data_IF_257930435074
#
_entry.id   IF_257930435074
#
_cell.length_a   1.000
_cell.length_b   1.000
_cell.length_c   1.000
_cell.angle_alpha   90.00
_cell.angle_beta   90.00
_cell.angle_gamma   90.00
#
_symmetry.space_group_name_H-M   'P 1'
#
loop_
_entity.id
_entity.type
_entity.pdbx_description
1 polymer ?
#
# COMPACT_ATOMS: atom_id res chain seq x y z
N UNK A 1 -18.49 11.89 19.82
CA UNK A 1 -18.16 10.49 19.53
C UNK A 1 -16.78 10.14 19.90
N UNK A 2 -17.12 8.97 21.48
CA UNK A 2 -15.63 8.39 21.81
C UNK A 2 -14.81 7.37 20.87
N UNK A 3 -13.86 7.74 20.47
CA UNK A 3 -12.74 6.77 19.50
C UNK A 3 -13.15 5.19 19.91
N UNK A 4 -13.78 4.45 19.85
CA UNK A 4 -14.34 2.82 19.87
C UNK A 4 -12.68 2.27 19.93
N UNK A 5 -11.87 2.17 20.56
CA UNK A 5 -10.24 1.10 20.35
C UNK A 5 -10.56 0.46 19.01
N UNK A 6 -9.76 0.25 18.30
CA UNK A 6 -9.33 -0.57 17.13
C UNK A 6 -8.75 -1.85 17.68
N UNK A 7 -9.76 -2.92 17.68
CA UNK A 7 -9.08 -4.05 18.14
C UNK A 7 -8.06 -4.66 16.65
N UNK A 8 -6.98 -4.43 16.49
CA UNK A 8 -6.08 -4.99 15.76
C UNK A 8 -5.33 -6.23 16.04
N UNK A 9 -5.96 -7.24 16.90
CA UNK A 9 -5.36 -8.26 17.41
C UNK A 9 -5.29 -9.29 16.43
N UNK A 10 -6.08 -9.18 15.04
CA UNK A 10 -6.06 -10.52 14.16
C UNK A 10 -4.71 -10.09 13.05
N UNK A 11 -4.20 -8.28 12.96
CA UNK A 11 -3.35 -7.96 12.29
C UNK A 11 -1.81 -8.34 13.01
N UNK A 12 -1.87 -8.23 14.46
CA UNK A 12 -0.53 -8.27 14.61
C UNK A 12 -0.61 -10.15 15.13
N UNK A 13 -1.70 -11.09 14.94
CA UNK A 13 -1.59 -12.37 15.08
C UNK A 13 -1.42 -12.88 13.53
N UNK A 14 -1.74 -12.41 12.16
CA UNK A 14 -1.57 -12.90 11.40
C UNK A 14 0.10 -12.41 10.70
N UNK A 15 0.20 -11.10 11.36
CA UNK A 15 1.95 -11.11 11.08
C UNK A 15 3.11 -11.78 11.60
N UNK A 16 2.64 -12.27 13.15
CA UNK A 16 3.60 -13.58 13.38
C UNK A 16 3.22 -14.47 13.52
N UNK A 17 2.48 -14.74 12.01
CA UNK A 17 2.03 -16.63 11.28
C UNK A 17 3.51 -16.96 10.53
N UNK A 18 4.95 -16.80 10.74
CA UNK A 18 5.90 -16.86 10.26
C UNK A 18 6.39 -17.65 10.54
N UNK A 19 5.88 -19.42 9.82
CA UNK A 19 5.89 -20.56 9.65
C UNK A 19 5.33 -20.26 8.32
N UNK A 20 4.51 -19.48 7.98
CA UNK A 20 3.25 -20.02 6.87
C UNK A 20 4.90 -19.76 5.35
N UNK A 21 4.26 -20.25 4.25
CA UNK A 21 5.12 -19.71 3.35
C UNK A 21 4.46 -18.41 2.27
N UNK A 22 5.52 -17.71 2.39
CA UNK A 22 5.22 -16.23 1.90
C UNK A 22 4.17 -15.40 1.45
N UNK A 23 3.56 -16.27 0.38
CA UNK A 23 2.32 -15.99 -0.57
C UNK A 23 1.28 -16.17 0.76
N UNK A 24 1.24 -17.01 1.49
CA UNK A 24 -0.01 -17.32 2.22
C UNK A 24 0.00 -16.38 3.30
N UNK A 25 1.00 -16.48 3.84
CA UNK A 25 1.51 -15.18 4.93
C UNK A 25 0.83 -13.80 4.63
N UNK A 26 1.14 -13.52 3.17
CA UNK A 26 0.82 -12.15 2.48
C UNK A 26 -0.77 -11.79 2.53
N UNK A 27 -1.15 -13.00 1.87
CA UNK A 27 -2.84 -13.32 1.91
C UNK A 27 -3.34 -12.93 3.43
N UNK A 28 -2.57 -13.93 4.54
CA UNK A 28 -3.35 -13.92 5.69
C UNK A 28 -3.55 -12.28 6.03
N UNK A 29 -2.33 -11.79 5.84
CA UNK A 29 -2.25 -10.41 6.38
C UNK A 29 -3.20 -9.10 5.97
N UNK A 30 -2.98 -9.40 4.37
CA UNK A 30 -4.60 -8.79 3.30
C UNK A 30 -5.53 -8.80 4.26
N UNK A 31 -6.11 -10.53 4.35
CA UNK A 31 -7.46 -10.48 5.04
C UNK A 31 -7.94 -9.87 6.31
N UNK A 32 -6.57 -9.83 7.43
CA UNK A 32 -6.46 -8.99 8.59
C UNK A 32 -6.57 -7.76 8.52
N UNK A 33 -6.21 -7.08 7.36
CA UNK A 33 -6.09 -5.68 7.39
C UNK A 33 -7.11 -5.08 6.90
N UNK A 34 -7.73 -5.74 5.87
CA UNK A 34 -9.03 -5.40 4.76
C UNK A 34 -9.78 -4.68 5.82
N UNK A 35 -10.46 -5.36 7.01
CA UNK A 35 -11.91 -4.62 7.51
C UNK A 35 -11.40 -3.34 8.69
N UNK A 36 -10.21 -3.17 8.54
CA UNK A 36 -9.23 -1.57 9.24
C UNK A 36 -9.19 -1.11 8.45
N UNK A 37 -8.54 -0.96 7.31
CA UNK A 37 -7.93 -0.15 5.74
C UNK A 37 -8.64 0.20 4.95
N UNK A 38 -10.08 -0.81 4.59
CA UNK A 38 -10.27 -0.71 3.01
C UNK A 38 -11.64 0.37 3.64
N UNK A 39 -11.75 0.90 2.45
CA UNK A 39 -12.92 2.19 2.81
C UNK A 39 -13.70 1.98 0.71
N UNK A 40 -13.60 0.55 0.60
CA UNK A 40 -14.47 0.04 -0.41
C UNK A 40 -13.56 0.76 -1.96
N UNK A 41 -12.32 0.03 -1.80
CA UNK A 41 -11.45 -0.04 -2.83
C UNK A 41 -10.63 -1.02 -2.99
N UNK A 42 -10.36 -1.89 -1.68
CA UNK A 42 -9.71 -2.87 -1.22
C UNK A 42 -8.08 -2.73 -1.02
N UNK A 43 -7.30 -3.62 -0.24
CA UNK A 43 -6.05 -3.67 -0.40
C UNK A 43 -5.15 -3.90 -1.11
N UNK A 44 -3.90 -3.19 -1.49
CA UNK A 44 -3.07 -3.89 -2.00
C UNK A 44 -1.96 -4.19 -1.12
N UNK A 45 -1.35 -5.79 -0.82
CA UNK A 45 -0.34 -6.01 0.03
C UNK A 45 0.96 -6.26 -1.28
N UNK A 46 2.12 -6.38 -0.60
CA UNK A 46 3.12 -6.03 -1.50
C UNK A 46 4.38 -6.25 -0.98
N UNK A 47 5.18 -7.60 -1.09
CA UNK A 47 6.81 -7.53 -0.41
C UNK A 47 7.70 -7.29 -1.48
N UNK A 48 8.36 -6.40 -0.99
CA UNK A 48 9.59 -5.45 -1.42
C UNK A 48 11.08 -5.93 -0.77
N UNK A 49 12.03 -6.07 -1.49
CA UNK A 49 13.35 -5.78 -1.69
C UNK A 49 13.75 -4.30 -2.01
N UNK A 50 14.60 -3.40 -0.94
CA UNK A 50 15.14 -2.17 -1.03
C UNK A 50 16.32 -1.57 -0.65
N UNK A 51 17.52 -2.38 -1.40
CA UNK A 51 18.73 -2.35 -0.71
C UNK A 51 19.12 -0.28 -0.64
N UNK A 52 20.28 -0.15 -0.25
CA UNK A 52 20.55 0.97 -0.34
C UNK A 52 20.75 1.63 -1.09
N UNK A 53 20.56 3.22 -1.29
CA UNK A 53 20.80 3.61 -3.31
C UNK A 53 20.16 3.38 -3.92
N UNK A 54 19.14 2.04 -4.24
CA UNK A 54 18.82 1.24 -5.02
C UNK A 54 17.21 1.64 -5.14
N UNK A 55 16.36 1.28 -6.59
CA UNK A 55 15.10 1.58 -6.04
C UNK A 55 14.58 0.39 -5.77
N UNK A 56 13.15 0.33 -5.35
CA UNK A 56 12.62 -0.68 -4.61
C UNK A 56 11.95 -2.13 -5.82
N UNK A 57 11.91 -3.35 -5.54
CA UNK A 57 12.05 -4.51 -6.31
C UNK A 57 10.41 -4.90 -5.91
N UNK A 58 9.58 -5.17 -6.37
CA UNK A 58 8.47 -6.52 -5.76
C UNK A 58 8.80 -7.58 -6.29
N UNK A 59 8.65 -8.10 -4.83
CA UNK A 59 9.33 -9.49 -4.95
C UNK A 59 7.73 -10.06 -5.09
N UNK A 60 6.46 -10.35 -4.35
CA UNK A 60 5.13 -10.70 -4.85
C UNK A 60 3.94 -9.65 -3.91
N UNK A 61 3.16 -10.16 -5.10
CA UNK A 61 2.26 -8.78 -4.29
C UNK A 61 0.41 -9.94 -4.63
N UNK A 62 -0.28 -9.47 -3.50
CA UNK A 62 -1.54 -9.81 -3.27
C UNK A 62 -2.80 -8.66 -3.73
N UNK A 63 -4.12 -8.82 -4.14
CA UNK A 63 -4.65 -7.66 -3.84
C UNK A 63 -6.03 -8.49 -3.79
N UNK A 64 -6.58 -7.41 -2.79
CA UNK A 64 -7.70 -8.09 -2.01
C UNK A 64 -9.04 -7.32 -2.45
N UNK A 65 -10.40 -7.48 -2.56
CA UNK A 65 -11.30 -6.28 -2.97
C UNK A 65 -11.26 -5.25 -3.75
N UNK A 66 -9.73 -5.52 -4.51
CA UNK A 66 -9.69 -4.26 -5.32
C UNK A 66 -10.90 -4.52 -7.10
N UNK A 67 -11.23 -3.36 -7.60
CA UNK A 67 -12.17 -3.36 -8.24
C UNK A 67 -11.19 -3.86 -9.46
N UNK A 68 -11.76 -5.26 -10.48
CA UNK A 68 -10.46 -5.27 -11.04
C UNK A 68 -9.88 -4.52 -12.65
N UNK A 69 -10.89 -3.30 -12.49
CA UNK A 69 -10.46 -2.53 -13.40
C UNK A 69 -9.08 -1.66 -13.19
N UNK A 70 -9.27 -1.46 -11.91
CA UNK A 70 -8.45 -0.70 -10.53
C UNK A 70 -6.58 -1.99 -10.74
N UNK A 71 -7.38 -2.92 -10.31
CA UNK A 71 -5.87 -4.10 -10.26
C UNK A 71 -4.90 -4.00 -11.49
N UNK A 72 -6.01 -4.07 -12.74
CA UNK A 72 -5.29 -4.22 -13.88
C UNK A 72 -4.43 -3.26 -14.43
N UNK A 73 -4.43 -1.75 -13.92
CA UNK A 73 -4.16 -1.17 -14.03
C UNK A 73 -2.86 -0.29 -13.15
N UNK A 74 -3.23 -1.15 -11.37
CA UNK A 74 -2.19 -0.73 -10.49
C UNK A 74 -1.01 -0.94 -10.65
N UNK A 75 -0.38 -1.54 -11.38
CA UNK A 75 0.80 -1.69 -11.26
C UNK A 75 1.34 -0.55 -13.29
N UNK A 76 0.63 0.08 -13.02
CA UNK A 76 1.22 0.73 -14.30
C UNK A 76 1.26 1.91 -13.91
N UNK A 77 0.40 2.30 -12.81
CA UNK A 77 0.12 3.37 -12.50
C UNK A 77 1.41 3.61 -11.44
N UNK A 78 2.07 2.70 -10.71
CA UNK A 78 3.39 2.77 -9.95
C UNK A 78 4.71 3.28 -10.79
N UNK A 79 4.25 2.18 -12.06
CA UNK A 79 5.63 2.37 -12.84
C UNK A 79 5.98 3.54 -13.30
N UNK A 80 4.96 4.22 -13.50
CA UNK A 80 4.95 5.35 -14.79
C UNK A 80 5.21 6.64 -13.48
N UNK A 81 5.42 6.54 -12.02
CA UNK A 81 5.77 7.78 -11.35
C UNK A 81 7.24 8.43 -11.53
N UNK A 82 6.94 9.11 -11.03
CA UNK A 82 8.83 9.97 -11.17
C UNK A 82 9.22 8.52 -9.81
N UNK A 83 10.83 8.56 -10.75
CA UNK A 83 11.22 7.48 -9.52
C UNK A 83 11.67 8.09 -8.21
N UNK A 84 11.72 9.40 -8.23
CA UNK A 84 11.74 9.55 -6.83
C UNK A 84 10.83 9.90 -5.80
N UNK A 85 9.67 10.09 -6.68
CA UNK A 85 8.21 9.80 -5.61
C UNK A 85 8.31 8.60 -5.58
N UNK A 86 8.79 7.26 -6.51
CA UNK A 86 8.37 5.86 -5.78
C UNK A 86 9.53 5.42 -4.73
N UNK A 87 10.41 5.75 -4.17
CA UNK A 87 11.06 5.98 -2.98
C UNK A 87 10.37 6.55 -1.76
N UNK A 88 9.46 7.49 -1.97
CA UNK A 88 9.01 8.36 -0.99
C UNK A 88 8.74 7.34 0.04
N UNK A 89 7.46 6.32 -0.19
CA UNK A 89 7.20 5.08 0.63
C UNK A 89 8.22 4.82 1.78
N UNK A 90 9.44 4.28 1.05
CA UNK A 90 10.11 3.58 1.44
C UNK A 90 11.26 4.64 2.33
N UNK A 91 10.97 5.80 2.83
CA UNK A 91 11.75 7.11 3.00
C UNK A 91 10.66 7.62 4.07
N UNK A 92 9.83 7.78 3.92
CA UNK A 92 8.79 8.65 4.23
C UNK A 92 7.83 7.66 5.41
N UNK A 93 7.73 6.35 5.39
CA UNK A 93 6.99 5.76 6.61
C UNK A 93 7.22 6.05 8.14
N UNK A 94 6.25 5.20 8.52
CA UNK A 94 5.62 3.86 8.42
C UNK A 94 4.33 4.00 7.59
N UNK A 95 3.84 5.43 7.74
CA UNK A 95 2.42 5.87 7.21
C UNK A 95 2.62 6.69 6.48
N UNK A 96 1.94 6.92 5.45
CA UNK A 96 1.99 8.20 4.45
C UNK A 96 0.87 8.33 3.18
N UNK A 97 -0.08 9.25 3.13
CA UNK A 97 -1.09 9.19 2.12
C UNK A 97 -0.37 9.35 0.84
N UNK A 98 -0.87 9.12 -0.41
CA UNK A 98 -0.36 9.40 -1.96
C UNK A 98 -0.51 10.67 -2.10
N UNK A 99 -1.53 11.19 -1.15
CA UNK A 99 -1.07 13.21 -1.65
C UNK A 99 -0.04 13.92 -1.14
N UNK A 100 0.38 13.10 0.65
CA UNK A 100 1.59 13.56 1.19
C UNK A 100 2.89 12.66 0.16
N UNK A 101 2.52 11.86 -0.34
CA UNK A 101 3.68 11.08 -1.15
C UNK A 101 4.20 12.13 -2.11
N UNK A 102 3.01 12.88 -2.94
CA UNK A 102 3.10 13.91 -4.02
C UNK A 102 3.83 15.23 -4.06
N UNK A 103 3.45 15.40 -2.17
CA UNK A 103 3.68 16.74 -1.77
C UNK A 103 2.78 17.68 -2.53
N UNK A 104 1.46 16.98 -2.94
CA UNK A 104 0.57 17.89 -3.19
C UNK A 104 -1.47 17.57 -2.33
N UNK A 105 -1.14 17.06 -0.94
CA UNK A 105 -2.28 17.26 -0.06
C UNK A 105 -3.48 18.14 -0.69
N UNK A 106 -4.16 18.88 -0.78
CA UNK A 106 -5.45 19.24 -1.50
C UNK A 106 -5.61 19.17 -2.88
N UNK A 107 -4.38 19.79 -4.08
CA UNK A 107 -4.05 19.66 -4.88
C UNK A 107 -4.14 18.59 -5.38
N UNK A 108 -3.71 17.58 -4.91
CA UNK A 108 -3.61 15.70 -5.53
C UNK A 108 -5.36 15.84 -5.99
N UNK A 109 -6.30 16.32 -5.59
CA UNK A 109 -7.75 16.41 -6.18
C UNK A 109 -7.62 16.60 -7.69
N UNK A 110 -6.44 17.22 -7.86
CA UNK A 110 -6.40 17.75 -9.33
C UNK A 110 -5.93 17.36 -10.25
N UNK A 111 -5.16 16.51 -9.82
CA UNK A 111 -3.65 15.61 -10.44
C UNK A 111 -4.30 15.24 -11.97
N UNK A 112 -3.82 15.78 -12.78
CA UNK A 112 -4.47 14.58 -13.89
C UNK A 112 -4.19 13.50 -13.84
N UNK A 113 -3.14 12.71 -13.73
CA UNK A 113 -3.00 11.71 -13.97
C UNK A 113 -3.72 10.53 -12.54
N UNK A 114 -3.78 11.16 -11.31
CA UNK A 114 -4.91 10.83 -10.68
C UNK A 114 -6.20 10.90 -10.87
N UNK A 115 -6.73 12.06 -11.81
CA UNK A 115 -8.24 12.04 -11.81
C UNK A 115 -8.46 10.97 -13.27
N UNK A 116 -7.72 10.50 -14.33
CA UNK A 116 -7.31 9.64 -15.64
C UNK A 116 -7.35 8.24 -15.03
N UNK A 117 -6.69 7.98 -14.04
CA UNK A 117 -6.29 6.26 -13.65
C UNK A 117 -7.10 6.22 -11.96
N UNK A 118 -7.07 6.64 -11.42
CA UNK A 118 -7.61 6.71 -9.98
C UNK A 118 -8.62 6.99 -9.49
N UNK A 119 -9.16 8.09 -9.63
CA UNK A 119 -10.21 8.68 -9.01
C UNK A 119 -11.56 9.10 -10.13
N UNK A 120 -11.15 7.96 -11.41
CA UNK A 120 -12.35 7.74 -11.97
C UNK A 120 -13.21 6.74 -11.44
N UNK A 121 -12.67 5.77 -10.24
CA UNK A 121 -12.95 4.92 -9.76
C UNK A 121 -13.72 5.33 -8.55
N UNK A 122 -13.52 6.36 -8.13
CA UNK A 122 -14.18 7.38 -6.36
C UNK A 122 -13.11 7.24 -5.94
N UNK A 123 -11.97 6.39 -6.22
CA UNK A 123 -10.44 6.82 -5.25
C UNK A 123 -9.92 7.78 -5.09
N UNK A 124 -9.71 8.80 -4.32
CA UNK A 124 -9.42 10.29 -4.06
C UNK A 124 -7.74 10.15 -3.56
N UNK A 125 -7.65 9.11 -2.45
CA UNK A 125 -6.31 9.26 -2.13
C UNK A 125 -5.99 7.76 -1.44
N UNK A 126 -4.82 7.21 -1.03
CA UNK A 126 -4.52 5.85 -0.27
C UNK A 126 -3.83 6.12 0.69
N UNK A 127 -3.48 5.29 1.77
CA UNK A 127 -2.91 5.25 3.09
C UNK A 127 -1.86 4.40 2.22
N UNK A 128 -0.36 4.69 2.56
CA UNK A 128 0.74 3.26 2.20
C UNK A 128 1.43 3.19 3.89
N UNK A 129 1.66 1.95 4.31
CA UNK A 129 2.22 1.38 5.65
C UNK A 129 3.21 0.49 5.10
N UNK A 130 4.26 0.98 5.14
CA UNK A 130 5.55 0.42 5.25
C UNK A 130 6.41 -0.29 6.34
N UNK A 131 6.57 -1.59 6.46
CA UNK A 131 7.36 -2.46 7.31
C UNK A 131 9.17 -2.58 6.70
N UNK A 132 9.66 -2.25 7.20
CA UNK A 132 11.19 -2.77 6.51
C UNK A 132 11.91 -3.25 7.77
N UNK A 133 12.65 -4.31 7.69
CA UNK A 133 13.39 -4.85 7.91
C UNK A 133 14.96 -4.21 7.34
N UNK A 134 15.83 -4.35 8.92
CA UNK A 134 17.54 -3.60 8.50
C UNK A 134 17.80 -4.29 6.82
N UNK A 135 17.79 -5.74 6.64
CA UNK A 135 18.42 -6.25 5.23
C UNK A 135 17.97 -5.63 4.48
N UNK A 136 16.75 -4.46 4.50
CA UNK A 136 15.72 -4.00 3.18
C UNK A 136 14.56 -4.64 2.45
N UNK A 137 14.48 -5.88 3.00
CA UNK A 137 13.17 -6.39 3.07
C UNK A 137 11.90 -6.06 3.52
N UNK A 138 11.10 -5.72 3.28
CA UNK A 138 9.50 -5.47 3.94
C UNK A 138 8.62 -5.48 3.06
N UNK A 139 7.33 -5.02 3.64
CA UNK A 139 5.77 -5.24 3.18
C UNK A 139 5.25 -3.87 3.00
#
# INVERSE_FOLDING_TARGET
MGARALDLLDVVEAAYKVDLPDAQWLSELAHAALPHLDQGFGVAVFEYYKPEGAQPRIAQRFHLGIPGELEAIYSTVFAKMDPAIRLRPFRLGPCITGSELMNMRKEFRDEPHMKRFVQRFGMYDSIWITAAEPSGRGV
#
